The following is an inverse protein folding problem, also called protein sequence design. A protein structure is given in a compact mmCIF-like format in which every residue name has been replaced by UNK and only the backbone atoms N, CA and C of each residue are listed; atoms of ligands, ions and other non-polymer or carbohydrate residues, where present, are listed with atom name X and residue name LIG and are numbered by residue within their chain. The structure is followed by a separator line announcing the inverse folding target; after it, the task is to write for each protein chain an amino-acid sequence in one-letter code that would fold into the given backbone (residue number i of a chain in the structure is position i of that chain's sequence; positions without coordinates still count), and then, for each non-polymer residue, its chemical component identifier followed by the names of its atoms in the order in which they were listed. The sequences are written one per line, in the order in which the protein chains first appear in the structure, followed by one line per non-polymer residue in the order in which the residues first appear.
data_IF_991772218760
#
_entry.id   IF_991772218760
#
_cell.length_a   1.000
_cell.length_b   1.000
_cell.length_c   1.000
_cell.angle_alpha   90.00
_cell.angle_beta   90.00
_cell.angle_gamma   90.00
#
_symmetry.space_group_name_H-M   'P 1'
#
loop_
_entity.id
_entity.type
_entity.pdbx_description
1 polymer ?
#
# COMPACT_ATOMS: atom_id res chain seq x y z
N UNK A 1 -20.81 -9.88 -14.75
CA UNK A 1 -20.21 -10.86 -13.93
C UNK A 1 -18.97 -11.13 -14.97
N UNK A 2 -19.06 -10.84 -16.31
CA UNK A 2 -17.41 -11.38 -17.28
C UNK A 2 -16.24 -10.30 -17.00
N UNK A 3 -15.86 -9.39 -16.86
CA UNK A 3 -14.77 -8.04 -16.82
C UNK A 3 -13.85 -8.82 -15.83
N UNK A 4 -13.94 -9.71 -14.57
CA UNK A 4 -13.23 -10.55 -13.61
C UNK A 4 -11.73 -10.85 -14.46
N UNK A 5 -12.62 -11.65 -15.76
CA UNK A 5 -11.74 -12.24 -16.39
C UNK A 5 -10.28 -12.04 -16.98
N UNK A 6 -10.36 -10.95 -17.79
CA UNK A 6 -9.20 -10.13 -18.04
C UNK A 6 -8.15 -9.94 -17.67
N UNK A 7 -8.07 -8.95 -16.51
CA UNK A 7 -7.29 -8.88 -15.76
C UNK A 7 -6.46 -10.26 -14.79
N UNK A 8 -7.13 -11.33 -14.51
CA UNK A 8 -6.64 -12.62 -14.58
C UNK A 8 -5.83 -13.32 -15.74
N UNK A 9 -6.62 -13.26 -16.70
CA UNK A 9 -5.88 -13.94 -18.20
C UNK A 9 -4.56 -13.07 -18.30
N UNK A 10 -4.81 -11.79 -18.03
CA UNK A 10 -3.29 -11.13 -18.54
C UNK A 10 -2.44 -11.60 -17.41
N UNK A 11 -2.39 -11.28 -16.41
CA UNK A 11 -1.66 -11.91 -15.15
C UNK A 11 -1.07 -13.50 -15.44
N UNK A 12 -1.79 -14.03 -16.20
CA UNK A 12 -1.32 -15.70 -16.70
C UNK A 12 -0.95 -15.63 -17.92
N UNK A 13 -1.11 -14.78 -19.18
CA UNK A 13 -0.90 -14.80 -20.16
C UNK A 13 0.36 -14.06 -20.46
N UNK A 14 0.45 -12.90 -20.25
CA UNK A 14 1.32 -11.53 -19.77
C UNK A 14 1.31 -10.40 -21.65
N UNK A 15 0.28 -11.00 -22.15
CA UNK A 15 -0.20 -10.44 -23.20
C UNK A 15 -0.80 -8.81 -23.35
N UNK A 16 -0.27 -8.22 -23.25
CA UNK A 16 -0.13 -6.58 -23.29
C UNK A 16 -1.35 -6.26 -23.96
N UNK A 17 -1.22 -6.60 -25.58
CA UNK A 17 -1.92 -5.97 -26.91
C UNK A 17 -3.75 -6.08 -26.10
N UNK A 18 -4.01 -7.23 -25.77
CA UNK A 18 -5.41 -7.31 -25.37
C UNK A 18 -6.05 -6.57 -23.93
N UNK A 19 -4.81 -6.36 -23.13
CA UNK A 19 -5.28 -6.01 -21.95
C UNK A 19 -5.28 -4.29 -22.21
N UNK A 20 -4.42 -3.71 -22.89
CA UNK A 20 -4.69 -2.10 -23.23
C UNK A 20 -5.53 -1.83 -23.46
N UNK A 21 -6.27 -2.26 -24.73
CA UNK A 21 -7.77 -2.45 -25.53
C UNK A 21 -8.78 -2.70 -24.17
N UNK A 22 -8.94 -3.95 -23.27
CA UNK A 22 -9.65 -3.78 -22.56
C UNK A 22 -9.76 -2.77 -21.11
N UNK A 23 -8.07 -2.76 -20.90
CA UNK A 23 -8.01 -1.13 -19.32
C UNK A 23 -8.54 0.08 -20.20
N UNK A 24 -8.73 0.27 -21.79
CA UNK A 24 -8.93 1.79 -21.99
C UNK A 24 -11.03 1.54 -22.18
N UNK A 25 -11.20 0.64 -22.36
CA UNK A 25 -12.96 0.10 -22.61
C UNK A 25 -13.02 0.44 -21.08
N UNK A 26 -12.82 -0.08 -20.14
CA UNK A 26 -13.17 -0.10 -18.77
C UNK A 26 -13.29 0.87 -18.05
N UNK A 27 -12.06 2.01 -18.54
CA UNK A 27 -12.39 3.33 -18.31
C UNK A 27 -13.27 4.24 -19.09
N UNK A 28 -13.02 4.01 -19.78
CA UNK A 28 -14.67 4.84 -20.47
C UNK A 28 -15.58 4.04 -20.11
N UNK A 29 -15.78 2.94 -19.97
CA UNK A 29 -17.22 2.51 -19.19
C UNK A 29 -17.58 3.22 -17.83
N UNK A 30 -16.40 3.37 -17.05
CA UNK A 30 -16.30 3.77 -15.68
C UNK A 30 -16.84 5.57 -16.13
N UNK A 31 -16.01 6.10 -16.32
CA UNK A 31 -16.22 7.67 -16.67
C UNK A 31 -17.65 7.85 -17.27
N UNK A 32 -17.86 7.13 -18.32
CA UNK A 32 -19.43 7.41 -19.18
C UNK A 32 -20.31 6.76 -17.75
N UNK A 33 -20.33 5.91 -16.93
CA UNK A 33 -21.46 5.52 -16.01
C UNK A 33 -21.40 6.58 -14.55
N UNK A 34 -19.72 7.13 -14.32
CA UNK A 34 -19.76 8.13 -13.28
C UNK A 34 -20.77 9.39 -13.87
N UNK A 35 -20.65 9.73 -15.72
CA UNK A 35 -21.02 11.46 -15.79
C UNK A 35 -22.60 10.91 -15.78
N UNK A 36 -22.96 9.93 -15.99
CA UNK A 36 -24.51 9.73 -16.15
C UNK A 36 -25.20 9.45 -15.16
N UNK A 37 -24.77 8.84 -14.00
CA UNK A 37 -25.46 8.90 -12.69
C UNK A 37 -24.73 10.56 -11.87
N UNK A 38 -23.98 10.91 -11.84
CA UNK A 38 -23.54 12.47 -11.46
C UNK A 38 -24.79 13.18 -11.02
N UNK A 39 -26.05 13.85 -12.29
CA UNK A 39 -26.86 14.37 -12.08
C UNK A 39 -28.00 13.76 -11.30
N UNK A 40 -28.28 12.23 -11.44
CA UNK A 40 -29.39 11.24 -10.74
C UNK A 40 -28.90 11.19 -9.43
N UNK A 41 -27.25 11.22 -8.54
CA UNK A 41 -27.28 11.00 -7.39
C UNK A 41 -27.59 11.67 -6.05
N UNK A 42 -28.25 11.09 -5.34
CA UNK A 42 -28.14 11.63 -3.94
C UNK A 42 -27.18 12.20 -3.26
N UNK A 43 -26.96 12.48 -2.36
CA UNK A 43 -26.29 13.13 -1.61
C UNK A 43 -24.86 12.25 -0.96
N UNK A 44 -25.44 10.74 -0.66
CA UNK A 44 -24.00 10.09 -0.31
C UNK A 44 -23.63 9.42 -1.22
N UNK A 45 -24.38 8.67 -2.65
CA UNK A 45 -23.94 8.51 -3.51
C UNK A 45 -23.59 9.93 -4.42
N UNK A 46 -23.48 10.90 -4.22
CA UNK A 46 -23.01 12.22 -4.87
C UNK A 46 -21.80 12.40 -4.47
N UNK A 47 -21.46 12.16 -3.24
CA UNK A 47 -19.98 11.69 -2.28
C UNK A 47 -19.40 11.03 -3.27
N UNK A 48 -20.08 9.53 -3.34
CA UNK A 48 -18.92 8.07 -3.80
C UNK A 48 -18.44 8.60 -5.20
N UNK A 49 -19.69 9.47 -5.98
CA UNK A 49 -19.41 9.65 -7.87
C UNK A 49 -18.28 10.75 -7.53
N UNK A 50 -18.66 11.75 -6.88
CA UNK A 50 -17.60 12.56 -6.89
C UNK A 50 -15.75 12.09 -6.49
N UNK A 51 -15.63 11.51 -5.21
CA UNK A 51 -14.71 10.45 -5.23
C UNK A 51 -13.85 9.45 -6.38
N UNK A 52 -14.74 9.08 -6.66
CA UNK A 52 -14.63 7.85 -7.89
C UNK A 52 -14.27 8.78 -9.19
N UNK A 53 -14.61 10.07 -9.31
CA UNK A 53 -13.85 11.01 -10.57
C UNK A 53 -12.63 11.78 -9.79
N UNK A 54 -12.57 12.32 -8.98
CA UNK A 54 -11.50 12.86 -8.32
C UNK A 54 -9.94 11.98 -7.81
N UNK A 55 -10.71 10.31 -7.56
CA UNK A 55 -9.82 9.67 -7.18
C UNK A 55 -9.15 8.49 -8.65
N UNK A 56 -9.93 8.87 -9.30
CA UNK A 56 -9.89 7.55 -10.50
C UNK A 56 -8.38 7.47 -10.71
N UNK A 57 -7.25 8.56 -11.20
CA UNK A 57 -5.99 7.88 -11.30
C UNK A 57 -5.52 6.89 -10.51
N UNK A 58 -5.78 6.85 -8.83
CA UNK A 58 -5.21 6.14 -8.00
C UNK A 58 -5.80 4.76 -7.92
N UNK A 59 -7.05 5.16 -7.96
CA UNK A 59 -7.81 3.06 -7.74
C UNK A 59 -7.63 2.34 -8.91
N UNK A 60 -7.25 3.17 -10.22
CA UNK A 60 -7.10 2.14 -11.58
C UNK A 60 -5.69 2.11 -11.98
N UNK A 61 -4.45 2.52 -10.84
CA UNK A 61 -3.67 2.61 -11.31
C UNK A 61 -2.68 1.22 -11.73
N UNK A 62 -3.02 0.08 -10.81
CA UNK A 62 -2.59 -1.22 -11.41
C UNK A 62 -3.16 -1.69 -12.46
N UNK A 63 -3.37 -1.18 -13.54
CA UNK A 63 -3.99 -1.65 -14.53
C UNK A 63 -3.05 -0.88 -15.57
N UNK A 64 -2.13 0.18 -15.36
CA UNK A 64 -1.25 0.58 -15.66
C UNK A 64 0.22 0.37 -15.49
N UNK A 65 0.22 0.08 -14.08
CA UNK A 65 1.44 -0.36 -13.56
C UNK A 65 1.22 -2.47 -12.80
N UNK A 66 1.45 -3.23 -13.52
CA UNK A 66 1.33 -4.57 -13.65
C UNK A 66 1.96 -4.90 -11.99
N UNK A 67 3.43 -4.46 -11.89
CA UNK A 67 4.22 -4.95 -10.66
C UNK A 67 3.27 -4.68 -9.16
N UNK A 68 1.96 -3.68 -9.40
CA UNK A 68 1.08 -3.34 -8.30
C UNK A 68 0.06 -4.23 -8.40
N UNK A 69 -0.49 -4.54 -6.91
CA UNK A 69 -1.22 -6.02 -6.81
C UNK A 69 -2.83 -5.37 -7.24
N UNK A 70 -3.68 -5.42 -7.15
CA UNK A 70 -5.20 -4.63 -7.20
C UNK A 70 -6.09 -4.30 -6.10
N UNK A 71 -4.68 -5.18 -5.37
CA UNK A 71 -5.84 -5.10 -4.08
C UNK A 71 -5.06 -4.23 -2.87
N UNK A 72 -5.37 -3.59 -1.93
CA UNK A 72 -4.70 -3.14 -0.56
C UNK A 72 -4.37 -4.11 0.37
N UNK A 73 -3.89 -4.94 0.24
CA UNK A 73 -3.70 -5.98 1.59
C UNK A 73 -2.39 -5.84 1.76
N UNK A 74 -1.18 -5.30 1.30
CA UNK A 74 -0.13 -5.14 1.47
C UNK A 74 -0.10 -3.80 2.60
N UNK A 75 -0.72 -2.54 2.05
CA UNK A 75 -0.90 -1.43 3.06
C UNK A 75 -1.48 -1.68 3.99
N UNK A 76 -2.76 -2.54 3.52
CA UNK A 76 -3.34 -2.61 5.32
C UNK A 76 -3.27 -3.46 6.21
N UNK A 77 -1.82 -4.65 5.83
CA UNK A 77 -1.18 -5.30 6.60
C UNK A 77 0.08 -4.57 7.17
N UNK A 78 0.66 -3.49 6.59
CA UNK A 78 1.62 -2.32 7.14
C UNK A 78 1.20 -1.48 7.90
N UNK A 79 -0.80 -1.07 7.86
CA UNK A 79 -0.99 0.08 8.69
C UNK A 79 -1.27 -0.91 10.20
N UNK A 80 -1.67 -2.53 9.95
CA UNK A 80 -2.41 -2.98 10.90
C UNK A 80 -1.85 -2.79 12.18
N UNK A 81 -0.38 -3.36 12.57
CA UNK A 81 0.42 -3.29 13.48
C UNK A 81 0.23 -1.80 14.53
N UNK A 82 0.80 -0.69 13.73
CA UNK A 82 0.45 0.50 14.21
C UNK A 82 -0.92 1.08 14.76
N UNK A 83 -1.70 0.58 13.89
CA UNK A 83 -3.37 1.08 14.08
C UNK A 83 -3.91 0.00 15.77
N UNK A 84 -3.00 -1.22 15.66
CA UNK A 84 -3.75 -2.14 16.63
C UNK A 84 -3.05 -1.67 18.14
N UNK A 85 -1.51 -1.32 17.67
CA UNK A 85 -1.48 -0.47 18.73
C UNK A 85 -1.83 0.43 19.61
N UNK A 86 -1.97 1.48 18.95
CA UNK A 86 -2.81 2.98 19.06
C UNK A 86 -4.11 2.54 19.78
N UNK A 87 -4.88 1.35 19.30
CA UNK A 87 -6.39 1.34 19.72
C UNK A 87 -5.77 0.87 21.25
N UNK A 88 -5.19 -0.57 21.74
CA UNK A 88 -5.26 -0.97 22.53
C UNK A 88 -4.15 -0.80 23.51
N UNK A 89 -3.19 0.60 23.00
CA UNK A 89 -2.55 1.51 24.32
C UNK A 89 -2.66 2.37 24.43
N UNK A 90 -3.77 3.36 23.91
CA UNK A 90 -4.51 4.74 23.70
C UNK A 90 -3.83 5.74 23.11
N UNK A 91 -2.81 5.25 22.37
CA UNK A 91 -1.35 6.23 21.69
C UNK A 91 -0.57 7.18 22.62
N UNK A 92 -0.04 8.31 22.37
CA UNK A 92 0.31 9.03 23.27
C UNK A 92 -0.12 10.96 22.85
N UNK A 93 -0.18 11.45 24.18
CA UNK A 93 -0.64 12.96 23.82
C UNK A 93 0.41 13.66 23.50
N UNK A 94 2.07 13.08 23.53
CA UNK A 94 2.86 13.77 22.93
C UNK A 94 3.76 13.67 21.40
N UNK A 95 3.30 14.93 20.91
CA UNK A 95 4.19 14.52 19.27
C UNK A 95 5.40 13.50 19.10
N UNK A 96 6.24 13.60 19.97
CA UNK A 96 7.63 13.27 20.23
C UNK A 96 7.39 11.40 20.86
N UNK A 97 6.61 11.64 21.60
CA UNK A 97 6.49 10.06 21.96
C UNK A 97 5.53 9.48 20.69
N UNK A 98 4.92 10.21 20.09
CA UNK A 98 4.51 9.42 19.02
C UNK A 98 5.55 8.87 17.65
N UNK A 99 6.49 9.91 17.60
CA UNK A 99 7.14 9.72 16.51
C UNK A 99 7.94 8.28 16.90
N UNK A 100 8.55 8.48 18.49
CA UNK A 100 9.58 7.58 18.89
C UNK A 100 8.74 6.13 18.75
N UNK A 101 6.89 6.18 19.00
CA UNK A 101 6.96 4.79 18.52
C UNK A 101 6.75 4.40 17.06
N UNK A 102 6.86 5.37 16.17
CA UNK A 102 6.38 5.26 14.87
C UNK A 102 8.04 5.02 13.95
N UNK A 103 8.99 5.35 14.70
CA UNK A 103 10.27 4.49 14.17
C UNK A 103 10.50 3.56 14.92
N UNK A 104 9.99 3.11 16.17
CA UNK A 104 10.29 1.74 15.95
C UNK A 104 9.23 0.28 15.73
N UNK A 105 7.90 1.09 15.31
CA UNK A 105 7.23 0.21 14.30
C UNK A 105 7.90 -0.09 13.26
N UNK A 106 8.09 1.23 12.16
CA UNK A 106 9.25 1.00 11.76
C UNK A 106 10.24 0.19 10.95
N UNK A 107 11.12 -0.25 12.24
CA UNK A 107 12.09 -0.89 12.57
C UNK A 107 11.65 -2.51 12.66
N UNK A 108 10.32 -2.78 13.42
CA UNK A 108 9.62 -3.93 13.98
C UNK A 108 9.06 -4.17 12.48
N UNK A 109 8.46 -3.50 11.43
CA UNK A 109 7.89 -3.93 10.41
C UNK A 109 8.58 -4.31 9.21
N UNK A 110 9.54 -3.39 9.20
CA UNK A 110 10.79 -3.40 7.72
C UNK A 110 11.20 -4.70 8.02
N UNK A 111 12.04 -5.34 9.81
CA UNK A 111 12.67 -6.35 9.87
C UNK A 111 11.96 -7.60 9.30
N UNK A 112 10.31 -7.36 9.90
CA UNK A 112 9.78 -8.79 9.52
C UNK A 112 9.14 -8.88 7.80
N UNK A 113 8.93 -7.53 6.94
CA UNK A 113 9.02 -7.61 5.84
C UNK A 113 10.11 -8.41 5.19
N UNK A 114 11.27 -8.44 5.47
CA UNK A 114 12.52 -8.72 4.89
C UNK A 114 12.59 -9.90 5.68
N UNK A 115 11.91 -10.50 6.52
CA UNK A 115 12.40 -12.03 6.90
C UNK A 115 13.34 -12.11 8.25
N UNK A 116 13.70 -10.81 8.70
CA UNK A 116 15.18 -10.83 9.82
C UNK A 116 14.68 -10.84 11.03
N UNK A 117 15.27 -11.13 11.81
CA UNK A 117 15.17 -11.21 13.28
C UNK A 117 15.07 -9.93 13.61
N UNK A 118 14.12 -8.96 14.28
CA UNK A 118 14.23 -7.42 14.85
C UNK A 118 14.77 -7.32 16.53
N UNK A 119 15.52 -8.40 16.99
CA UNK A 119 16.18 -8.81 18.19
C UNK A 119 17.75 -8.55 17.81
N UNK A 120 17.87 -9.39 16.95
CA UNK A 120 19.30 -8.91 16.13
C UNK A 120 19.74 -8.00 15.78
N UNK A 121 18.41 -7.24 15.21
CA UNK A 121 18.83 -6.05 14.51
C UNK A 121 18.83 -4.64 15.76
N UNK A 122 18.17 -5.18 16.84
CA UNK A 122 18.70 -4.39 17.97
C UNK A 122 19.66 -3.82 18.64
N UNK A 123 20.31 -5.59 18.89
CA UNK A 123 21.59 -6.03 19.26
C UNK A 123 22.40 -5.41 18.53
N UNK A 124 22.48 -4.97 17.03
CA UNK A 124 23.80 -5.06 16.26
C UNK A 124 23.39 -3.43 16.46
N UNK A 125 22.25 -2.58 16.61
CA UNK A 125 22.18 -1.36 16.27
C UNK A 125 22.82 -0.75 17.63
N UNK A 126 22.31 -1.44 18.91
CA UNK A 126 23.02 -0.81 20.21
C UNK A 126 24.71 -1.35 20.18
N UNK A 127 25.25 -1.95 19.97
CA UNK A 127 26.47 -2.70 19.54
C UNK A 127 27.39 -1.46 18.94
N UNK A 128 26.44 -1.39 17.68
CA UNK A 128 27.07 0.15 17.08
C UNK A 128 27.08 1.37 17.68
N UNK A 129 26.06 1.86 18.35
CA UNK A 129 25.80 2.73 19.35
C UNK A 129 27.16 2.81 20.26
N UNK A 130 27.40 1.60 21.22
CA UNK A 130 28.52 1.82 21.90
C UNK A 130 29.86 1.68 21.56
N UNK A 131 29.84 1.20 20.38
CA UNK A 131 31.45 1.41 19.73
C UNK A 131 32.07 0.11 19.74
N UNK A 132 30.97 -0.97 19.72
CA UNK A 132 31.64 -2.70 19.66
C UNK A 132 31.75 -3.01 17.93
N UNK A 133 30.29 -1.68 17.15
CA UNK A 133 30.57 -2.70 15.82
C UNK A 133 31.05 -0.94 15.15
N UNK A 134 31.60 -1.21 13.64
CA UNK A 134 32.28 0.02 12.94
C UNK A 134 30.97 0.45 11.98
N UNK A 135 30.04 -0.16 11.95
CA UNK A 135 28.69 0.53 11.20
C UNK A 135 27.21 0.02 12.12
N UNK A 136 26.36 1.07 11.88
CA UNK A 136 25.03 0.24 12.23
C UNK A 136 24.41 -0.10 11.81
N UNK A 137 23.56 -1.46 11.27
CA UNK A 137 22.62 -2.51 10.93
C UNK A 137 21.40 -1.28 10.03
N UNK A 138 21.33 -1.51 8.80
CA UNK A 138 21.10 -0.79 8.03
C UNK A 138 19.84 -1.35 7.67
N UNK A 139 18.53 -0.43 7.51
CA UNK A 139 17.12 -1.36 6.81
C UNK A 139 16.95 -1.31 5.42
N UNK A 140 17.44 -0.64 5.27
CA UNK A 140 17.85 -0.35 3.56
C UNK A 140 18.49 -1.93 3.13
N UNK A 141 17.74 -2.61 2.42
CA UNK A 141 18.39 -3.77 1.76
C UNK A 141 19.92 -3.48 0.75
N UNK A 142 21.00 -4.37 0.96
CA UNK A 142 21.97 -4.28 0.09
C UNK A 142 21.24 -4.78 -1.27
N UNK A 143 21.36 -3.56 -2.69
CA UNK A 143 21.45 -4.38 -3.88
C UNK A 143 21.65 -6.01 -3.85
N UNK A 144 20.71 -6.78 -4.29
CA UNK A 144 21.20 -8.53 -4.90
C UNK A 144 21.96 -8.07 -6.15
N UNK A 145 23.42 -8.58 -5.74
CA UNK A 145 24.70 -9.11 -6.96
C UNK A 145 24.10 -9.88 -8.13
#
# INVERSE_FOLDING_TARGET
MKHAGCYRLWQQTGDSTVTHQWVREFKTKIQTTVQTWSSAAGAEAGKLLRSLKEKASQWWYFLDHPQVPPDNNLAERSLRLAVTKRKVSGGSRSLQRFEQTANLLTVVQTCRFQGRSVMDFFEQALMAVAGHLPEAPSLIPSPHT
#
